data_IF_473328927248
#
_entry.id   IF_473328927248
#
_cell.length_a   1.000
_cell.length_b   1.000
_cell.length_c   1.000
_cell.angle_alpha   90.00
_cell.angle_beta   90.00
_cell.angle_gamma   90.00
#
_symmetry.space_group_name_H-M   'P 1'
#
loop_
_entity.id
_entity.type
_entity.pdbx_description
1 polymer ?
#
# COMPACT_ATOMS: atom_id res chain seq x y z
N UNK A 1 -9.32 44.88 -38.60
CA UNK A 1 -9.23 43.47 -38.63
C UNK A 1 -10.56 43.22 -37.33
N UNK A 2 -11.49 43.21 -37.21
CA UNK A 2 -12.20 42.45 -36.55
C UNK A 2 -11.88 40.99 -36.45
N UNK A 3 -11.80 40.47 -35.28
CA UNK A 3 -12.25 38.58 -34.97
C UNK A 3 -13.65 38.56 -34.74
N UNK A 4 -13.96 37.61 -34.97
CA UNK A 4 -15.62 37.20 -35.01
C UNK A 4 -16.08 36.75 -33.36
N UNK A 5 -16.88 36.96 -33.34
CA UNK A 5 -17.98 37.13 -32.04
C UNK A 5 -17.83 35.45 -31.94
N UNK A 6 -17.88 34.83 -32.70
CA UNK A 6 -18.10 33.31 -32.52
C UNK A 6 -17.68 32.16 -31.62
N UNK A 7 -16.19 32.83 -31.41
CA UNK A 7 -14.91 32.00 -30.48
C UNK A 7 -15.58 31.87 -28.82
N UNK A 8 -15.84 32.84 -28.66
CA UNK A 8 -16.44 33.19 -27.51
C UNK A 8 -17.73 32.34 -26.81
N UNK A 9 -18.48 31.81 -27.40
CA UNK A 9 -19.78 31.41 -27.22
C UNK A 9 -19.22 29.50 -27.06
N UNK A 10 -18.44 29.20 -27.80
CA UNK A 10 -17.57 27.55 -27.46
C UNK A 10 -16.96 27.89 -26.44
N UNK A 11 -16.19 28.57 -25.83
CA UNK A 11 -15.56 28.44 -24.82
C UNK A 11 -16.15 28.26 -23.95
N UNK A 12 -17.30 29.16 -23.69
CA UNK A 12 -17.92 29.43 -22.46
C UNK A 12 -18.66 28.47 -22.14
N UNK A 13 -19.08 27.39 -23.30
CA UNK A 13 -19.95 25.75 -23.06
C UNK A 13 -19.23 25.04 -22.90
N UNK A 14 -17.94 25.03 -23.48
CA UNK A 14 -16.95 24.31 -23.22
C UNK A 14 -16.47 24.21 -21.58
N UNK A 15 -16.48 25.28 -20.95
CA UNK A 15 -16.02 25.75 -19.39
C UNK A 15 -16.70 25.42 -18.80
N UNK A 16 -18.43 25.94 -19.41
CA UNK A 16 -19.49 25.28 -18.70
C UNK A 16 -19.96 23.71 -18.25
N UNK A 17 -19.58 22.63 -19.72
CA UNK A 17 -19.54 21.89 -19.55
C UNK A 17 -18.81 21.02 -18.83
N UNK A 18 -17.65 21.65 -18.68
CA UNK A 18 -16.36 20.94 -17.93
C UNK A 18 -16.52 21.53 -16.36
N UNK A 19 -17.12 22.37 -16.19
CA UNK A 19 -17.59 22.97 -14.75
C UNK A 19 -18.60 21.86 -14.41
N UNK A 20 -19.60 21.69 -15.25
CA UNK A 20 -20.75 20.79 -14.49
C UNK A 20 -20.43 19.23 -14.59
N UNK A 21 -20.11 19.06 -15.16
CA UNK A 21 -18.89 17.49 -15.13
C UNK A 21 -18.16 17.49 -13.85
N UNK A 22 -16.95 18.42 -13.25
CA UNK A 22 -16.47 18.31 -12.50
C UNK A 22 -17.09 18.96 -11.30
N UNK A 23 -18.39 18.88 -11.12
CA UNK A 23 -19.45 19.37 -10.20
C UNK A 23 -20.45 17.97 -9.51
N UNK A 24 -20.50 17.46 -10.95
CA UNK A 24 -21.37 16.00 -11.15
C UNK A 24 -20.02 15.08 -10.28
N UNK A 25 -18.58 15.57 -11.16
CA UNK A 25 -17.62 14.23 -10.38
C UNK A 25 -17.38 14.41 -8.73
N UNK A 26 -17.74 16.14 -8.15
CA UNK A 26 -17.89 16.35 -6.67
C UNK A 26 -18.62 15.50 -6.32
N UNK A 27 -19.95 15.59 -6.53
CA UNK A 27 -21.71 15.05 -6.09
C UNK A 27 -21.11 13.36 -6.27
N UNK A 28 -20.68 13.11 -7.44
CA UNK A 28 -20.22 11.61 -7.71
C UNK A 28 -19.09 11.08 -6.39
N UNK A 29 -18.11 11.64 -6.40
CA UNK A 29 -16.80 11.40 -4.74
C UNK A 29 -17.86 11.85 -3.49
N UNK A 30 -18.56 13.24 -3.49
CA UNK A 30 -19.44 12.82 -2.30
C UNK A 30 -20.35 11.95 -1.69
N UNK A 31 -20.93 11.58 -3.05
CA UNK A 31 -21.93 10.56 -3.06
C UNK A 31 -21.25 8.97 -2.85
N UNK A 32 -19.79 8.45 -3.97
CA UNK A 32 -19.05 7.41 -3.24
C UNK A 32 -18.34 7.29 -2.28
N UNK A 33 -17.54 8.77 -1.59
CA UNK A 33 -17.17 8.63 0.04
C UNK A 33 -18.57 9.03 1.19
N UNK A 34 -19.71 8.68 1.10
CA UNK A 34 -20.83 8.74 1.78
C UNK A 34 -21.16 7.02 1.33
N UNK A 35 -20.57 6.36 0.13
CA UNK A 35 -20.92 4.95 0.07
C UNK A 35 -19.67 4.01 0.15
N UNK A 36 -18.50 4.92 0.66
CA UNK A 36 -17.30 4.15 0.88
C UNK A 36 -17.74 4.67 2.76
N UNK A 37 -18.57 3.35 3.09
CA UNK A 37 -18.85 4.04 4.61
C UNK A 37 -17.98 4.00 5.49
N UNK A 38 -17.36 4.94 5.04
CA UNK A 38 -15.94 4.90 6.31
C UNK A 38 -16.89 4.65 8.03
N UNK A 39 -18.32 4.93 7.97
CA UNK A 39 -19.19 4.22 9.33
C UNK A 39 -19.26 2.55 8.87
N UNK A 40 -18.89 2.14 9.66
CA UNK A 40 -17.95 0.65 9.60
C UNK A 40 -19.55 -0.71 9.27
N UNK A 41 -20.86 0.13 9.15
CA UNK A 41 -21.88 -1.07 9.19
C UNK A 41 -21.97 -1.80 7.99
N UNK A 42 -22.14 -0.54 6.69
CA UNK A 42 -22.56 -1.00 5.41
C UNK A 42 -21.39 -2.08 4.83
N UNK A 43 -19.96 -2.01 5.11
CA UNK A 43 -19.24 -3.15 4.64
C UNK A 43 -18.96 -4.81 5.57
N UNK A 44 -19.51 -4.15 6.61
CA UNK A 44 -19.19 -5.16 7.62
C UNK A 44 -20.98 -6.26 7.56
N UNK A 45 -21.68 -6.22 6.68
CA UNK A 45 -22.96 -6.39 6.24
C UNK A 45 -22.47 -7.28 5.66
N UNK A 46 -21.65 -6.98 4.06
CA UNK A 46 -20.92 -7.74 2.86
C UNK A 46 -20.17 -9.26 3.64
N UNK A 47 -19.16 -8.74 4.39
CA UNK A 47 -18.60 -9.78 4.92
C UNK A 47 -19.09 -10.39 5.68
N UNK A 48 -20.22 -10.34 6.78
CA UNK A 48 -20.63 -10.97 7.70
C UNK A 48 -21.51 -11.97 6.65
N UNK A 49 -22.81 -12.09 5.68
CA UNK A 49 -22.94 -12.14 4.54
C UNK A 49 -22.07 -13.61 4.27
N UNK A 50 -20.94 -14.02 3.74
CA UNK A 50 -20.02 -14.48 3.99
C UNK A 50 -19.69 -15.83 5.02
N UNK A 51 -20.31 -15.58 6.11
CA UNK A 51 -19.95 -16.19 7.34
C UNK A 51 -21.20 -17.28 7.48
N UNK A 52 -21.04 -18.03 7.95
CA UNK A 52 -22.00 -19.30 8.78
C UNK A 52 -23.05 -18.17 9.27
N UNK A 53 -24.31 -18.57 9.20
CA UNK A 53 -25.32 -18.09 10.13
C UNK A 53 -25.29 -17.87 11.95
N UNK A 54 -24.96 -18.86 12.43
CA UNK A 54 -24.52 -19.04 13.54
C UNK A 54 -23.43 -18.02 14.12
N UNK A 55 -22.52 -17.73 13.35
CA UNK A 55 -21.57 -16.69 13.77
C UNK A 55 -21.89 -15.64 13.50
N UNK A 56 -22.79 -15.19 12.40
CA UNK A 56 -23.55 -14.13 12.48
C UNK A 56 -24.33 -13.16 13.33
N UNK A 57 -24.83 -14.24 14.03
CA UNK A 57 -26.00 -14.24 15.18
C UNK A 57 -24.83 -13.99 16.56
N UNK A 58 -23.90 -14.68 16.65
CA UNK A 58 -22.79 -14.53 17.54
C UNK A 58 -21.77 -13.37 17.79
N UNK A 59 -21.78 -12.76 16.59
CA UNK A 59 -21.39 -11.05 16.44
C UNK A 59 -22.33 -10.20 16.30
N UNK A 60 -23.39 -10.34 16.87
CA UNK A 60 -24.68 -9.19 16.83
C UNK A 60 -24.02 -8.49 17.95
N UNK A 61 -23.91 -7.43 18.08
CA UNK A 61 -23.82 -6.36 19.45
C UNK A 61 -22.02 -6.25 19.86
N UNK A 62 -21.07 -6.71 19.40
CA UNK A 62 -19.66 -6.83 19.01
C UNK A 62 -19.39 -5.53 18.61
N UNK A 63 -18.95 -4.93 18.86
CA UNK A 63 -18.54 -3.50 17.86
C UNK A 63 -17.48 -3.86 17.07
N UNK A 64 -17.13 -3.35 15.94
CA UNK A 64 -15.76 -4.03 14.89
C UNK A 64 -14.23 -3.45 15.41
N UNK A 65 -14.68 -2.12 16.33
CA UNK A 65 -13.57 -1.79 16.98
C UNK A 65 -12.63 -2.74 17.39
N UNK A 66 -13.40 -3.60 18.14
CA UNK A 66 -12.81 -3.70 19.52
C UNK A 66 -12.45 -5.88 18.71
N UNK A 67 -13.15 -5.88 17.44
CA UNK A 67 -12.20 -7.05 17.19
C UNK A 67 -10.90 -6.92 16.34
N UNK A 68 -10.13 -7.62 16.28
CA UNK A 68 -8.78 -7.85 15.68
C UNK A 68 -8.75 -8.65 14.67
N UNK A 69 -9.27 -10.18 14.74
CA UNK A 69 -9.71 -11.19 14.11
C UNK A 69 -10.78 -12.06 14.49
N UNK A 70 -11.25 -12.60 13.45
CA UNK A 70 -12.06 -13.63 13.66
C UNK A 70 -11.43 -15.05 13.11
N UNK A 71 -11.28 -15.89 14.23
CA UNK A 71 -10.95 -17.41 13.81
C UNK A 71 -12.29 -18.21 13.57
N UNK A 72 -12.14 -19.23 12.56
CA UNK A 72 -13.28 -20.41 12.22
C UNK A 72 -12.33 -21.38 11.78
N UNK A 73 -12.36 -22.24 12.92
CA UNK A 73 -11.69 -23.95 12.84
C UNK A 73 -12.71 -24.75 13.12
N UNK A 74 -11.94 -25.77 12.16
CA UNK A 74 -13.22 -27.20 12.06
C UNK A 74 -13.25 -27.97 13.11
N UNK A 75 -14.55 -28.33 13.63
CA UNK A 75 -14.29 -29.01 15.38
C UNK A 75 -14.26 -28.56 16.19
N UNK A 76 -14.04 -26.89 16.02
CA UNK A 76 -13.80 -25.92 16.91
C UNK A 76 -15.00 -25.05 16.80
N UNK A 77 -15.22 -24.35 18.41
CA UNK A 77 -16.59 -23.15 18.29
C UNK A 77 -15.22 -21.89 17.74
N UNK A 78 -15.81 -20.64 16.85
CA UNK A 78 -15.59 -19.50 16.45
C UNK A 78 -15.16 -18.74 17.43
N UNK A 79 -14.28 -18.06 16.93
CA UNK A 79 -13.33 -17.36 17.88
C UNK A 79 -12.93 -16.10 18.04
N UNK A 80 -13.02 -14.84 18.15
CA UNK A 80 -12.80 -13.25 18.21
C UNK A 80 -11.27 -13.29 18.83
N UNK A 81 -10.04 -12.53 18.46
CA UNK A 81 -9.43 -12.01 19.03
C UNK A 81 -9.50 -10.63 18.86
N UNK A 82 -9.23 -10.14 20.38
CA UNK A 82 -9.22 -9.02 21.16
C UNK A 82 -7.65 -8.76 21.50
N UNK A 83 -7.68 -7.41 21.61
CA UNK A 83 -6.09 -6.88 22.48
C UNK A 83 -5.60 -7.52 23.93
N UNK A 84 -6.49 -7.95 24.09
CA UNK A 84 -6.46 -9.23 25.42
C UNK A 84 -6.24 -10.86 25.14
N UNK A 85 -6.44 -10.91 23.82
CA UNK A 85 -6.65 -12.23 23.27
C UNK A 85 -7.40 -13.20 22.85
N UNK A 86 -7.37 -14.44 22.16
CA UNK A 86 -8.28 -15.37 21.58
C UNK A 86 -9.56 -15.24 22.55
N UNK A 87 -10.48 -15.36 22.49
CA UNK A 87 -11.94 -16.02 23.09
C UNK A 87 -13.19 -16.60 22.37
N UNK A 88 -13.54 -17.74 22.63
CA UNK A 88 -14.81 -17.80 22.44
C UNK A 88 -15.99 -17.35 22.10
N UNK A 89 -16.85 -17.52 21.10
CA UNK A 89 -17.96 -16.87 20.52
C UNK A 89 -18.96 -17.57 21.14
N UNK A 90 -20.13 -17.15 22.01
CA UNK A 90 -21.36 -17.99 22.67
C UNK A 90 -21.84 -18.81 21.75
N UNK A 91 -21.56 -19.38 21.28
CA UNK A 91 -22.07 -20.55 20.33
C UNK A 91 -22.08 -21.97 20.89
N UNK A 92 -23.60 -22.94 20.48
CA UNK A 92 -23.63 -23.92 21.25
C UNK A 92 -22.66 -24.98 20.63
N UNK A 93 -22.58 -24.98 19.30
CA UNK A 93 -21.94 -25.73 17.97
C UNK A 93 -20.65 -25.44 17.76
N UNK A 94 -20.05 -26.24 17.54
CA UNK A 94 -18.50 -26.37 16.67
C UNK A 94 -18.57 -26.13 14.83
N UNK A 95 -17.75 -25.66 14.07
CA UNK A 95 -18.33 -25.60 13.11
C UNK A 95 -17.88 -26.66 12.48
N UNK A 96 -18.51 -26.50 10.81
CA UNK A 96 -17.88 -28.62 10.29
C UNK A 96 -17.18 -27.47 9.15
N UNK A 97 -16.30 -28.45 8.39
CA UNK A 97 -15.57 -28.02 7.36
C UNK A 97 -16.70 -27.44 6.11
N UNK A 98 -17.50 -28.07 5.89
CA UNK A 98 -18.47 -27.87 4.83
C UNK A 98 -18.55 -25.75 5.33
N UNK A 99 -19.11 -25.83 6.58
CA UNK A 99 -19.60 -24.23 6.44
C UNK A 99 -18.30 -23.54 6.11
N UNK A 100 -16.80 -23.68 6.29
CA UNK A 100 -15.39 -23.30 6.31
C UNK A 100 -15.66 -23.26 4.15
N UNK A 101 -15.81 -24.23 3.92
CA UNK A 101 -15.89 -24.27 2.38
C UNK A 101 -16.87 -23.24 1.65
N UNK A 102 -17.83 -23.72 2.50
CA UNK A 102 -19.37 -22.15 1.98
C UNK A 102 -18.37 -20.73 1.87
N UNK A 103 -18.04 -20.54 3.32
CA UNK A 103 -17.70 -19.14 3.32
C UNK A 103 -16.10 -18.78 2.31
N UNK A 104 -15.33 -19.56 2.32
CA UNK A 104 -14.30 -19.84 1.21
C UNK A 104 -15.02 -19.21 -0.26
N UNK A 105 -15.70 -20.09 -0.63
CA UNK A 105 -16.70 -19.82 -2.01
C UNK A 105 -17.32 -18.34 -1.64
N UNK A 106 -18.22 -18.04 -0.84
CA UNK A 106 -18.63 -16.75 -0.63
C UNK A 106 -17.65 -16.04 -0.65
N UNK A 107 -16.49 -15.69 -0.30
CA UNK A 107 -15.68 -15.06 -0.63
C UNK A 107 -15.19 -14.48 -1.73
N UNK A 108 -14.76 -15.62 -2.61
CA UNK A 108 -13.98 -16.19 -3.74
C UNK A 108 -14.85 -15.69 -5.00
N UNK A 109 -16.20 -15.78 -4.63
CA UNK A 109 -17.45 -15.15 -5.77
C UNK A 109 -16.79 -13.85 -6.13
N UNK A 110 -16.24 -13.07 -5.59
CA UNK A 110 -15.78 -11.45 -5.80
C UNK A 110 -14.88 -11.63 -6.95
N UNK A 111 -14.26 -12.29 -6.84
CA UNK A 111 -12.77 -12.46 -8.00
C UNK A 111 -12.25 -14.12 -8.39
N UNK A 112 -12.68 -14.31 -9.34
CA UNK A 112 -12.40 -15.36 -9.89
C UNK A 112 -11.34 -15.55 -10.08
N UNK A 113 -10.20 -14.80 -10.83
CA UNK A 113 -9.10 -14.99 -11.48
C UNK A 113 -8.04 -14.38 -10.29
N UNK A 114 -8.24 -13.54 -9.55
CA UNK A 114 -7.07 -12.90 -8.61
C UNK A 114 -7.07 -14.05 -7.20
N UNK A 115 -7.91 -14.99 -7.29
CA UNK A 115 -8.30 -16.17 -6.02
C UNK A 115 -7.40 -16.90 -5.99
N UNK A 116 -6.80 -17.36 -7.38
CA UNK A 116 -5.55 -18.31 -7.32
C UNK A 116 -4.62 -18.24 -6.81
N UNK A 117 -4.23 -16.89 -7.00
CA UNK A 117 -2.62 -16.30 -7.02
C UNK A 117 -2.88 -16.00 -5.87
N UNK A 118 -4.12 -15.60 -5.18
CA UNK A 118 -3.90 -15.02 -3.62
C UNK A 118 -4.14 -16.01 -2.84
N UNK A 119 -4.88 -17.39 -2.97
CA UNK A 119 -4.92 -18.19 -2.43
C UNK A 119 -3.41 -19.46 -2.31
N UNK A 120 -2.71 -18.91 -3.36
CA UNK A 120 -1.14 -19.31 -3.04
C UNK A 120 -0.44 -18.74 -2.09
N UNK A 121 -0.61 -17.08 -1.95
CA UNK A 121 -0.26 -16.43 -1.06
C UNK A 121 -0.87 -16.64 0.39
N UNK A 122 -1.15 -17.61 0.49
CA UNK A 122 -2.74 -17.89 2.03
C UNK A 122 -3.66 -16.80 2.19
N UNK A 123 -3.96 -16.28 1.49
CA UNK A 123 -5.25 -15.22 1.65
C UNK A 123 -5.78 -14.54 0.78
N UNK A 124 -6.84 -14.17 1.33
CA UNK A 124 -7.87 -13.34 0.12
C UNK A 124 -7.97 -11.73 0.75
N UNK A 125 -7.63 -11.33 -0.37
CA UNK A 125 -8.40 -9.55 0.31
C UNK A 125 -9.61 -9.61 -0.42
N UNK A 126 -10.22 -8.75 0.70
CA UNK A 126 -11.88 -8.58 0.67
C UNK A 126 -12.05 -7.18 0.46
N UNK A 127 -13.36 -6.72 0.37
CA UNK A 127 -13.90 -5.68 0.09
C UNK A 127 -13.69 -4.84 1.88
N UNK A 128 -13.54 -3.26 1.61
CA UNK A 128 -13.20 -2.73 2.85
C UNK A 128 -11.61 -3.24 3.59
N UNK A 129 -10.97 -3.80 3.18
CA UNK A 129 -9.77 -4.00 3.37
C UNK A 129 -9.77 -5.43 4.66
N UNK A 130 -10.48 -5.85 4.71
CA UNK A 130 -10.60 -7.24 5.07
C UNK A 130 -9.96 -8.38 4.58
N UNK A 131 -8.98 -9.22 5.10
CA UNK A 131 -8.27 -10.63 4.89
C UNK A 131 -8.41 -11.29 5.26
N UNK A 132 -9.08 -12.22 4.33
CA UNK A 132 -9.14 -14.03 4.79
C UNK A 132 -7.81 -14.49 4.93
N UNK A 133 -7.36 -15.07 6.00
CA UNK A 133 -5.91 -16.27 5.64
C UNK A 133 -6.92 -17.20 5.72
N UNK A 134 -6.07 -18.65 5.03
CA UNK A 134 -6.88 -19.89 4.65
C UNK A 134 -5.87 -20.95 5.16
N UNK A 135 -5.89 -21.84 5.72
CA UNK A 135 -5.42 -22.82 6.00
C UNK A 135 -6.23 -24.62 5.48
N UNK A 136 -5.55 -24.82 5.24
CA UNK A 136 -5.78 -26.54 4.49
C UNK A 136 -4.55 -27.47 4.13
N UNK A 137 -4.83 -28.56 3.60
CA UNK A 137 -4.31 -29.47 2.96
C UNK A 137 -3.59 -28.78 1.59
N UNK A 138 -2.03 -28.70 1.62
CA UNK A 138 -1.40 -28.37 0.39
C UNK A 138 -1.78 -29.43 -0.53
N UNK A 139 -1.72 -28.48 -1.84
CA UNK A 139 -1.67 -29.15 -3.44
C UNK A 139 -0.26 -29.14 -3.79
N UNK A 140 0.95 -29.88 -3.94
CA UNK A 140 1.89 -29.75 -4.26
C UNK A 140 1.92 -30.17 -5.79
N UNK A 141 2.51 -29.40 -6.60
CA UNK A 141 2.79 -30.35 -8.26
C UNK A 141 4.27 -29.55 -8.54
N UNK A 142 5.39 -30.60 -9.05
CA UNK A 142 6.55 -30.16 -9.39
C UNK A 142 7.20 -29.67 -8.64
N UNK A 143 7.09 -29.68 -7.10
CA UNK A 143 7.67 -29.00 -5.97
C UNK A 143 7.27 -27.80 -5.25
N UNK A 144 6.37 -27.19 -6.27
CA UNK A 144 5.77 -25.82 -6.07
C UNK A 144 4.14 -26.29 -5.46
N UNK A 145 3.98 -25.43 -4.23
CA UNK A 145 2.70 -25.19 -3.94
C UNK A 145 1.37 -24.72 -5.14
N UNK A 146 0.63 -25.35 -5.28
CA UNK A 146 -0.25 -25.14 -6.54
C UNK A 146 -1.58 -24.61 -6.06
N UNK A 147 -2.15 -24.83 -4.50
CA UNK A 147 -3.81 -24.66 -4.21
C UNK A 147 -3.62 -25.19 -2.45
N UNK A 148 -4.74 -24.88 -2.36
CA UNK A 148 -5.11 -25.91 -0.84
C UNK A 148 -6.30 -26.53 -1.22
N UNK A 149 -6.80 -27.94 -0.70
CA UNK A 149 -7.85 -28.16 -0.24
C UNK A 149 -8.23 -28.85 0.86
N UNK A 150 -8.84 -29.26 1.62
CA UNK A 150 -9.74 -29.75 2.91
C UNK A 150 -9.50 -28.26 3.60
N UNK A 151 -9.85 -27.22 3.76
CA UNK A 151 -9.83 -26.04 4.43
C UNK A 151 -10.29 -26.73 5.70
N UNK A 152 -9.19 -26.58 6.38
CA UNK A 152 -9.02 -26.53 8.44
C UNK A 152 -9.43 -25.35 9.23
N UNK A 153 -8.74 -24.15 8.42
CA UNK A 153 -9.47 -23.04 9.34
C UNK A 153 -9.31 -22.08 8.37
N UNK A 154 -10.24 -20.54 8.55
CA UNK A 154 -9.93 -19.48 8.35
C UNK A 154 -9.98 -18.38 9.42
N UNK A 155 -9.41 -17.42 9.08
CA UNK A 155 -8.91 -15.76 9.81
C UNK A 155 -9.10 -15.13 9.53
N UNK A 156 -10.11 -14.22 9.62
CA UNK A 156 -10.69 -13.02 9.19
C UNK A 156 -9.97 -11.70 9.99
N UNK A 157 -9.34 -11.14 8.99
CA UNK A 157 -9.14 -10.24 9.61
C UNK A 157 -9.67 -9.07 9.74
N UNK A 158 -9.89 -8.11 11.03
CA UNK A 158 -10.97 -7.12 10.77
C UNK A 158 -9.92 -5.67 10.56
N UNK A 159 -10.09 -4.59 9.42
CA UNK A 159 -9.04 -3.59 9.27
C UNK A 159 -9.44 -2.27 10.56
N UNK A 160 -8.80 -1.81 10.99
CA UNK A 160 -8.95 -0.90 11.39
C UNK A 160 -8.39 0.46 11.02
N UNK A 161 -9.31 1.77 10.58
CA UNK A 161 -8.48 2.60 10.28
C UNK A 161 -8.65 3.75 11.25
N UNK A 162 -7.10 3.74 12.16
CA UNK A 162 -7.18 4.84 13.53
C UNK A 162 -6.64 5.95 12.53
N UNK A 163 -6.95 7.14 12.63
CA UNK A 163 -6.40 8.33 12.24
C UNK A 163 -5.49 9.19 13.41
N UNK A 164 -4.83 9.58 12.83
CA UNK A 164 -4.01 10.88 13.55
C UNK A 164 -4.36 12.20 12.87
N UNK A 165 -4.46 12.64 14.03
CA UNK A 165 -4.87 14.46 13.35
C UNK A 165 -3.80 15.04 12.77
N UNK A 166 -3.85 15.29 11.14
CA UNK A 166 -3.03 16.00 10.37
C UNK A 166 -2.04 17.22 11.26
N UNK A 167 -2.67 17.76 12.40
CA UNK A 167 -1.60 18.93 12.49
C UNK A 167 -0.55 18.55 13.19
N UNK A 168 -0.84 17.08 14.43
CA UNK A 168 0.47 16.32 15.00
C UNK A 168 1.62 15.64 13.81
N UNK A 169 1.06 15.69 12.73
CA UNK A 169 1.86 14.66 11.41
C UNK A 169 2.71 15.95 10.41
N UNK A 170 1.69 16.95 9.70
CA UNK A 170 2.61 17.85 9.25
C UNK A 170 3.80 18.47 9.50
N UNK A 171 4.26 19.52 10.96
CA UNK A 171 5.50 19.70 11.35
C UNK A 171 6.73 18.54 11.10
N UNK A 172 6.39 17.22 11.23
CA UNK A 172 7.35 16.30 10.76
C UNK A 172 7.56 16.10 9.21
N UNK A 173 6.44 16.24 8.29
CA UNK A 173 6.39 15.72 6.95
C UNK A 173 7.12 16.80 6.45
N UNK A 174 8.16 17.65 5.96
CA UNK A 174 8.68 18.71 5.56
C UNK A 174 9.96 18.47 4.58
N UNK A 175 10.08 17.62 5.16
CA UNK A 175 11.51 16.34 4.78
C UNK A 175 10.79 15.00 4.44
N UNK A 176 11.98 14.28 3.75
CA UNK A 176 11.77 12.78 3.45
C UNK A 176 12.13 12.19 5.17
N UNK A 177 11.23 11.57 5.19
CA UNK A 177 10.63 10.63 6.53
C UNK A 177 10.92 8.96 6.35
N UNK A 178 11.29 8.78 7.73
CA UNK A 178 11.34 7.30 8.06
C UNK A 178 11.24 6.99 9.33
N UNK A 179 9.43 6.28 9.36
CA UNK A 179 8.97 5.53 10.36
C UNK A 179 9.38 4.45 10.57
N UNK A 180 10.19 4.30 11.73
CA UNK A 180 10.73 3.37 12.43
C UNK A 180 9.83 2.22 13.52
N UNK A 181 10.14 1.15 13.98
CA UNK A 181 9.69 0.65 15.14
C UNK A 181 9.30 -1.13 15.28
N UNK A 182 8.85 -1.93 15.97
CA UNK A 182 9.07 -3.03 16.27
C UNK A 182 7.61 -3.77 15.24
N UNK A 183 8.22 -4.58 15.06
CA UNK A 183 6.85 -5.47 14.14
C UNK A 183 5.44 -5.38 15.32
N UNK A 184 4.49 -5.00 14.19
CA UNK A 184 2.59 -4.34 14.93
C UNK A 184 2.78 -3.28 15.98
N UNK A 185 3.85 -2.27 15.98
CA UNK A 185 3.79 -1.13 16.94
C UNK A 185 2.28 -0.06 15.88
N UNK A 186 2.27 -0.56 14.94
CA UNK A 186 1.28 0.56 13.86
C UNK A 186 2.13 1.14 13.18
N UNK A 187 3.53 0.84 12.37
CA UNK A 187 4.07 1.92 11.59
C UNK A 187 3.38 2.32 10.20
N UNK A 188 2.37 0.85 10.02
CA UNK A 188 1.92 0.58 8.80
C UNK A 188 0.76 2.06 8.89
N UNK A 189 -0.39 2.01 9.65
CA UNK A 189 -1.22 2.57 10.24
C UNK A 189 -0.89 3.90 10.33
N UNK A 190 0.17 4.32 10.69
CA UNK A 190 0.94 5.56 10.88
C UNK A 190 1.48 6.15 9.46
N UNK A 191 1.79 5.21 8.78
CA UNK A 191 2.55 5.93 7.08
C UNK A 191 1.13 6.16 6.64
N UNK A 192 -0.01 5.91 6.40
CA UNK A 192 -1.92 5.74 5.92
C UNK A 192 -1.56 6.97 6.16
N UNK A 193 -1.71 7.64 8.02
CA UNK A 193 -2.43 8.78 8.64
C UNK A 193 -1.16 9.85 7.82
N UNK A 194 0.19 9.75 7.80
CA UNK A 194 0.53 10.62 7.22
C UNK A 194 0.89 11.00 5.61
N UNK A 195 0.22 10.13 4.66
CA UNK A 195 0.38 9.85 3.66
C UNK A 195 -1.21 10.78 3.13
N UNK A 196 -2.01 10.54 3.99
CA UNK A 196 -3.19 11.22 4.03
C UNK A 196 -3.04 12.20 4.44
N UNK A 197 -2.53 12.97 5.51
CA UNK A 197 -2.42 14.34 6.07
C UNK A 197 -1.49 15.46 4.61
N UNK A 198 -0.30 14.72 3.67
CA UNK A 198 0.47 15.17 2.81
C UNK A 198 -0.93 15.52 1.73
N UNK A 199 -1.73 14.21 1.45
CA UNK A 199 -2.65 14.67 -0.05
C UNK A 199 -3.67 15.30 0.80
N UNK A 200 -4.36 15.57 1.99
CA UNK A 200 -4.87 16.76 2.24
C UNK A 200 -4.48 18.17 2.13
N UNK A 201 -3.67 18.07 2.88
CA UNK A 201 -2.61 19.33 2.24
C UNK A 201 -1.96 19.67 1.06
N UNK A 202 -2.85 19.28 -0.20
CA UNK A 202 -2.57 18.83 -1.22
C UNK A 202 -1.55 18.76 -2.23
N UNK A 203 -0.31 17.81 -1.59
CA UNK A 203 0.75 17.46 -2.07
C UNK A 203 0.36 16.19 -3.02
N UNK A 204 0.97 16.02 -3.76
CA UNK A 204 0.58 14.84 -4.74
C UNK A 204 1.30 13.62 -3.94
N UNK A 205 0.62 12.28 -3.61
CA UNK A 205 1.44 11.58 -3.10
C UNK A 205 1.40 10.05 -3.90
N UNK A 206 2.71 9.49 -4.11
CA UNK A 206 2.31 8.02 -4.92
C UNK A 206 2.81 7.13 -3.84
N UNK A 207 2.35 6.39 -4.35
CA UNK A 207 1.99 4.88 -3.21
C UNK A 207 2.74 3.86 -4.00
N UNK A 208 3.07 3.11 -3.42
CA UNK A 208 3.72 1.30 -4.13
C UNK A 208 2.74 0.90 -2.40
N UNK A 209 1.98 0.13 -2.80
CA UNK A 209 1.46 -0.99 -1.87
C UNK A 209 1.60 -2.56 -2.46
N UNK A 210 2.90 -3.06 -2.31
CA UNK A 210 3.36 -4.34 -2.61
C UNK A 210 2.54 -5.72 -1.90
N UNK A 211 1.83 -5.62 -0.83
CA UNK A 211 1.29 -6.33 0.23
C UNK A 211 0.35 -5.99 0.20
N UNK A 212 -0.94 -5.00 -0.38
CA UNK A 212 -2.42 -4.86 -0.34
C UNK A 212 -2.12 -4.21 1.37
N UNK A 213 -1.49 -4.02 2.05
CA UNK A 213 -1.41 -3.35 3.40
C UNK A 213 -1.84 -1.77 3.48
N UNK A 214 -1.36 -0.72 2.85
CA UNK A 214 -1.57 0.57 3.05
C UNK A 214 -2.98 1.10 2.04
N UNK A 215 -3.21 0.46 0.96
CA UNK A 215 -4.62 0.82 0.43
C UNK A 215 -5.69 0.08 0.64
N UNK A 216 -4.88 -1.78 0.54
CA UNK A 216 -5.67 -2.61 0.52
C UNK A 216 -6.80 -2.36 -0.51
N UNK A 217 -5.85 -2.26 -1.89
CA UNK A 217 -7.21 -1.98 -2.86
C UNK A 217 -7.90 -3.31 -3.86
N UNK A 218 -8.65 -2.92 -3.78
CA UNK A 218 -9.80 -4.28 -4.46
C UNK A 218 -10.26 -3.72 -6.15
N UNK A 219 -9.88 -4.24 -7.01
CA UNK A 219 -10.20 -3.98 -8.28
C UNK A 219 -9.32 -2.68 -8.58
N UNK A 220 -8.23 -2.03 -8.37
CA UNK A 220 -7.90 -1.07 -8.47
C UNK A 220 -8.09 -0.14 -7.75
N UNK A 221 -8.98 -0.28 -6.68
CA UNK A 221 -9.52 0.95 -6.17
C UNK A 221 -9.03 0.93 -4.85
N UNK A 222 -8.23 1.82 -3.82
CA UNK A 222 -8.34 1.76 -2.34
C UNK A 222 -9.22 1.57 -1.62
N UNK A 223 -9.18 1.04 -0.37
CA UNK A 223 -10.11 0.49 0.57
C UNK A 223 -10.00 1.37 1.56
N UNK A 224 -8.76 2.09 2.03
CA UNK A 224 -8.45 2.66 3.52
C UNK A 224 -8.54 4.50 2.16
N UNK A 225 -8.82 5.20 3.34
CA UNK A 225 -8.35 7.02 2.89
C UNK A 225 -7.23 7.35 2.73
N UNK A 226 -6.58 7.41 1.85
CA UNK A 226 -5.30 7.88 1.44
C UNK A 226 -5.22 9.09 1.05
N UNK A 227 -6.28 9.77 0.94
CA UNK A 227 -6.97 11.46 0.62
C UNK A 227 -6.73 11.37 -0.46
N UNK A 228 -7.13 13.30 -1.07
CA UNK A 228 -7.66 12.81 -2.68
C UNK A 228 -6.71 13.41 -3.46
N UNK A 229 -5.64 13.38 -3.21
CA UNK A 229 -4.23 13.82 -3.98
C UNK A 229 -3.14 12.34 -3.95
N UNK A 230 -4.32 11.29 -3.68
CA UNK A 230 -2.91 10.42 -3.46
C UNK A 230 -3.41 9.22 -4.73
N UNK A 231 -2.19 8.79 -5.47
CA UNK A 231 -1.94 7.23 -6.56
C UNK A 231 -1.58 6.43 -6.00
N UNK A 232 -2.57 5.04 -5.84
CA UNK A 232 -2.00 4.22 -5.74
C UNK A 232 -1.42 3.07 -6.61
N UNK A 233 0.01 2.34 -6.31
CA UNK A 233 0.54 1.35 -7.30
C UNK A 233 0.08 0.53 -6.88
N UNK A 234 -0.64 -1.23 -6.80
CA UNK A 234 -0.87 -2.18 -5.72
C UNK A 234 -0.34 -3.27 -6.81
N UNK A 235 0.03 -4.12 -5.26
CA UNK A 235 0.57 -5.51 -6.31
C UNK A 235 1.78 -5.76 -7.03
N UNK A 236 2.55 -4.69 -7.03
CA UNK A 236 4.06 -4.31 -7.69
C UNK A 236 5.38 -4.57 -6.75
N UNK A 237 6.48 -5.49 -7.11
CA UNK A 237 7.32 -5.14 -6.42
C UNK A 237 8.22 -3.69 -5.76
N UNK A 238 8.30 -3.38 -4.98
CA UNK A 238 8.34 -2.01 -4.28
C UNK A 238 9.54 -1.22 -4.86
N UNK A 239 10.51 -1.61 -5.33
CA UNK A 239 11.63 -0.91 -6.38
C UNK A 239 11.59 -0.60 -8.07
N UNK A 240 10.26 -1.76 -8.41
CA UNK A 240 9.85 -1.67 -9.78
C UNK A 240 8.46 -0.53 -9.38
N UNK A 241 8.25 -0.49 -8.89
CA UNK A 241 6.53 0.42 -8.64
C UNK A 241 7.30 1.69 -8.66
N UNK A 242 8.14 2.08 -7.48
CA UNK A 242 8.64 3.31 -7.62
C UNK A 242 9.43 4.05 -8.29
N UNK A 243 10.20 3.36 -9.64
CA UNK A 243 10.62 3.43 -10.54
C UNK A 243 9.56 4.16 -11.79
N UNK A 244 8.49 3.44 -11.56
CA UNK A 244 7.32 2.83 -12.57
C UNK A 244 6.42 4.42 -12.36
N UNK A 245 6.19 4.96 -11.10
CA UNK A 245 5.63 6.26 -10.04
C UNK A 245 6.30 7.53 -10.61
N UNK A 246 7.69 7.23 -10.09
CA UNK A 246 8.20 8.48 -11.10
C UNK A 246 8.27 8.52 -12.24
N UNK A 247 8.19 7.68 -13.63
CA UNK A 247 8.12 7.95 -14.09
C UNK A 247 6.73 9.12 -15.35
N UNK A 248 5.95 8.00 -14.11
CA UNK A 248 4.70 8.57 -14.93
C UNK A 248 3.33 9.40 -14.05
N UNK A 249 3.51 9.50 -12.77
CA UNK A 249 2.37 10.18 -12.06
C UNK A 249 2.89 11.43 -11.40
N UNK A 250 4.54 11.66 -11.90
CA UNK A 250 5.27 13.39 -11.40
C UNK A 250 4.81 13.48 -9.78
N UNK A 251 5.01 12.55 -8.78
CA UNK A 251 4.99 12.75 -7.29
C UNK A 251 5.82 13.47 -6.84
N UNK A 252 5.23 14.59 -5.93
CA UNK A 252 5.82 15.61 -4.70
C UNK A 252 6.50 14.49 -3.42
N UNK A 253 6.02 13.22 -3.23
CA UNK A 253 6.15 12.42 -2.28
C UNK A 253 5.93 11.01 -2.97
N UNK A 254 6.81 9.83 -2.65
CA UNK A 254 6.28 8.63 -2.78
C UNK A 254 6.89 8.34 -1.70
N UNK A 255 5.38 7.30 -1.50
CA UNK A 255 5.44 6.51 0.01
C UNK A 255 6.03 5.06 -0.09
N UNK A 256 6.33 4.27 0.20
CA UNK A 256 6.43 2.72 0.29
C UNK A 256 6.43 1.84 2.16
N UNK A 257 5.88 1.03 2.25
CA UNK A 257 6.11 0.11 3.36
C UNK A 257 7.15 -0.50 3.28
N UNK A 258 7.65 -0.76 4.26
CA UNK A 258 8.54 -1.90 4.55
C UNK A 258 9.69 -1.77 3.79
N UNK A 259 11.14 -1.03 3.94
CA UNK A 259 12.35 -1.53 3.25
C UNK A 259 12.86 -2.49 4.16
N UNK A 260 13.08 -3.70 3.24
CA UNK A 260 13.53 -5.18 3.07
C UNK A 260 14.78 -5.43 2.30
N UNK A 261 14.31 -5.29 1.18
CA UNK A 261 15.66 -5.42 0.06
C UNK A 261 16.69 -4.72 -0.60
N UNK A 262 17.59 -4.89 -0.59
CA UNK A 262 18.60 -3.77 -1.15
C UNK A 262 18.26 -3.35 -2.85
N UNK A 263 17.37 -4.11 -3.51
CA UNK A 263 16.49 -3.05 -4.49
C UNK A 263 16.20 -2.07 -4.46
N UNK A 264 15.37 -1.90 -3.35
CA UNK A 264 14.42 -0.94 -2.52
C UNK A 264 15.48 0.50 -2.40
N UNK A 265 16.69 0.29 -2.22
CA UNK A 265 18.10 1.20 -1.86
C UNK A 265 18.38 1.80 -3.24
N UNK A 266 18.46 1.27 -4.12
CA UNK A 266 18.63 1.42 -5.33
C UNK A 266 17.05 2.54 -6.51
N UNK A 267 16.37 2.41 -6.15
CA UNK A 267 15.14 2.79 -6.33
C UNK A 267 14.94 4.48 -5.17
N UNK A 268 15.16 4.24 -4.22
CA UNK A 268 15.38 5.47 -3.14
C UNK A 268 16.03 6.65 -3.10
N UNK A 269 17.39 5.76 -4.37
CA UNK A 269 18.64 6.52 -4.48
C UNK A 269 18.37 7.65 -5.87
N UNK A 270 17.46 7.14 -6.64
CA UNK A 270 17.11 7.55 -7.92
C UNK A 270 15.83 8.87 -7.97
N UNK A 271 15.28 8.41 -6.60
CA UNK A 271 14.35 9.05 -6.20
C UNK A 271 14.46 10.24 -5.06
N UNK A 272 15.66 10.23 -4.79
CA UNK A 272 15.82 11.13 -4.55
C UNK A 272 16.78 12.23 -4.74
N UNK A 273 17.55 11.50 -5.81
CA UNK A 273 18.27 11.79 -7.02
C UNK A 273 17.30 13.07 -8.07
N UNK A 274 15.74 12.57 -8.17
CA UNK A 274 15.34 13.42 -8.78
C UNK A 274 14.65 14.52 -8.10
N UNK A 275 14.87 14.87 -6.86
CA UNK A 275 14.31 16.08 -5.72
C UNK A 275 13.09 15.54 -5.01
N UNK A 276 12.56 14.45 -4.81
CA UNK A 276 11.47 13.61 -4.55
C UNK A 276 11.18 13.19 -3.11
N UNK A 277 10.64 13.71 -2.26
CA UNK A 277 10.41 13.39 -0.54
C UNK A 277 9.83 12.31 -0.47
N UNK A 278 10.41 11.14 0.13
CA UNK A 278 10.37 9.66 0.69
C UNK A 278 9.77 9.73 1.82
N UNK A 279 8.84 8.63 1.97
CA UNK A 279 8.14 8.44 3.07
C UNK A 279 8.10 7.31 3.05
N UNK A 280 8.84 6.18 3.88
CA UNK A 280 9.17 4.75 4.40
C UNK A 280 8.98 4.71 5.09
N UNK A 281 8.53 2.57 5.71
CA UNK A 281 9.01 2.27 6.68
C UNK A 281 9.79 1.18 7.06
N UNK A 282 10.11 1.23 7.99
CA UNK A 282 11.36 0.07 8.57
C UNK A 282 11.21 -0.66 10.22
N UNK A 283 11.53 -1.87 10.14
CA UNK A 283 11.32 -2.44 11.73
C UNK A 283 12.89 -2.73 12.29
N UNK A 284 12.41 -1.91 13.04
CA UNK A 284 13.65 -1.88 14.22
C UNK A 284 12.82 -1.49 15.42
N UNK A 285 13.74 -2.29 16.30
CA UNK A 285 13.30 -2.11 17.93
C UNK A 285 13.62 -1.09 18.77
N UNK A 286 14.84 -0.49 18.17
CA UNK A 286 15.38 0.48 18.95
C UNK A 286 16.35 1.31 17.35
N UNK A 287 16.61 2.69 17.78
CA UNK A 287 17.57 3.58 17.51
C UNK A 287 19.03 2.83 16.93
N UNK A 288 20.02 2.37 17.91
CA UNK A 288 20.86 1.57 18.05
C UNK A 288 20.58 0.17 16.78
N UNK A 289 19.58 -0.80 16.89
CA UNK A 289 19.14 -1.54 16.02
C UNK A 289 19.16 -0.84 14.31
N UNK A 290 18.56 0.34 14.29
CA UNK A 290 18.88 0.96 12.96
C UNK A 290 20.55 1.15 12.52
N UNK A 291 20.94 1.61 13.32
CA UNK A 291 22.66 1.78 13.03
C UNK A 291 23.50 1.02 12.91
N UNK A 292 23.24 -0.47 13.52
CA UNK A 292 23.70 -1.47 13.26
C UNK A 292 23.68 -2.46 12.26
N UNK A 293 22.23 -2.41 11.43
CA UNK A 293 21.62 -2.84 10.29
C UNK A 293 22.39 -2.46 9.40
N UNK A 294 23.13 -3.56 7.94
CA UNK A 294 23.95 -2.99 7.17
C UNK A 294 23.38 -2.15 5.75
N UNK A 295 21.53 -2.77 6.11
CA UNK A 295 20.77 -2.22 4.92
C UNK A 295 20.23 -1.02 5.82
N UNK A 296 20.21 -0.53 6.74
CA UNK A 296 19.70 0.94 7.70
C UNK A 296 21.31 1.65 7.18
N UNK A 297 22.32 1.18 7.99
CA UNK A 297 23.76 2.27 7.26
C UNK A 297 23.98 2.12 5.89
N UNK A 298 23.39 1.71 4.56
CA UNK A 298 23.16 1.99 3.46
C UNK A 298 21.89 3.24 2.92
N UNK A 299 21.09 2.70 3.83
CA UNK A 299 20.24 3.51 3.60
C UNK A 299 20.09 5.39 3.91
N UNK A 300 21.14 5.39 5.20
CA UNK A 300 21.36 6.47 5.67
C UNK A 300 22.57 6.63 5.56
N UNK A 301 23.37 6.43 4.45
CA UNK A 301 24.60 6.62 3.41
C UNK A 301 23.87 7.78 2.33
N UNK A 302 22.61 7.33 2.07
CA UNK A 302 22.01 8.25 0.98
C UNK A 302 21.73 9.52 1.07
N UNK A 303 22.08 10.11 2.37
CA UNK A 303 21.67 11.43 2.85
C UNK A 303 20.02 11.53 2.79
N UNK A 304 19.02 10.82 2.30
CA UNK A 304 18.02 10.99 1.89
C UNK A 304 16.87 11.45 2.88
N UNK A 305 16.99 10.35 3.81
CA UNK A 305 15.91 10.76 4.88
C UNK A 305 16.71 11.79 5.75
N UNK A 306 15.86 12.46 6.38
CA UNK A 306 16.23 13.87 7.22
C UNK A 306 15.66 13.58 8.57
N UNK A 307 14.75 12.44 8.45
CA UNK A 307 13.93 12.63 10.22
C UNK A 307 13.45 11.58 10.30
N UNK A 308 13.46 10.70 11.49
CA UNK A 308 12.86 9.11 12.01
C UNK A 308 11.96 9.60 12.84
N UNK A 309 10.21 8.72 12.40
CA UNK A 309 9.82 8.76 14.06
C UNK A 309 9.94 7.56 14.11
N UNK A 310 9.74 7.53 15.56
CA UNK A 310 10.04 6.27 16.08
C UNK A 310 9.04 5.44 16.65
N UNK A 311 8.25 4.33 16.47
CA UNK A 311 7.23 4.22 17.72
C UNK A 311 7.31 2.67 18.55
N UNK A 312 7.25 4.16 19.56
CA UNK A 312 6.97 2.81 20.43
C UNK A 312 6.04 1.47 20.45
N UNK A 313 6.23 0.55 21.72
CA UNK A 313 4.81 -0.40 21.92
C UNK A 313 3.38 0.48 22.44
N UNK A 314 3.02 1.35 22.94
CA UNK A 314 1.97 2.29 23.43
C UNK A 314 1.80 2.61 22.36
N UNK A 315 2.37 2.68 20.77
CA UNK A 315 1.69 3.42 19.64
C UNK A 315 2.00 5.06 19.89
N UNK A 316 2.87 5.49 20.66
CA UNK A 316 3.16 6.93 20.62
C UNK A 316 4.37 6.95 19.65
N UNK A 317 4.32 8.21 19.20
CA UNK A 317 5.71 8.31 18.35
C UNK A 317 6.44 9.35 18.86
N UNK A 318 7.98 9.59 18.99
CA UNK A 318 8.73 10.56 18.80
C UNK A 318 9.67 10.85 17.58
N UNK A 319 9.95 11.93 17.29
CA UNK A 319 10.74 12.26 16.16
C UNK A 319 12.03 12.65 16.46
N UNK A 320 12.94 11.95 15.81
CA UNK A 320 14.63 12.43 15.72
C UNK A 320 15.14 12.81 14.52
N UNK A 321 15.84 13.77 14.36
CA UNK A 321 16.55 14.41 12.85
C UNK A 321 17.72 13.17 13.06
N UNK A 322 17.77 12.83 12.21
CA UNK A 322 19.32 12.04 11.25
C UNK A 322 20.40 13.72 11.05
N UNK A 323 21.29 13.27 12.08
CA UNK A 323 22.50 14.04 11.91
C UNK A 323 23.57 13.50 10.60
N UNK A 324 23.83 13.73 9.27
CA UNK A 324 24.71 13.47 8.84
C UNK A 324 25.91 14.18 8.89
N UNK A 325 27.30 13.54 9.23
CA UNK A 325 28.35 14.28 9.07
C UNK A 325 29.15 14.93 7.74
N UNK A 326 29.43 16.18 8.26
CA UNK A 326 29.68 16.99 6.85
C UNK A 326 30.61 16.34 5.84
N UNK A 327 31.23 15.50 6.02
CA UNK A 327 32.15 14.83 5.32
C UNK A 327 31.22 14.09 4.09
N UNK A 328 29.79 13.08 4.26
CA UNK A 328 29.41 12.55 3.19
C UNK A 328 28.39 13.67 2.40
N UNK A 329 28.96 14.52 2.41
CA UNK A 329 28.31 15.46 0.75
C UNK A 329 28.97 14.83 -0.21
N UNK A 330 28.50 14.22 -0.94
CA UNK A 330 29.39 13.92 -2.31
C UNK A 330 29.23 15.08 -2.72
N UNK A 331 30.07 16.09 -2.84
CA UNK A 331 30.16 17.21 -4.02
C UNK A 331 30.64 16.47 -5.46
N UNK A 332 29.20 17.01 -6.49
CA UNK A 332 28.96 16.63 -7.51
C UNK A 332 30.63 17.01 -7.95
N UNK A 333 31.05 16.13 -8.85
CA UNK A 333 32.75 16.05 -9.29
C UNK A 333 32.73 16.93 -10.06
N UNK A 334 33.32 18.25 -9.71
CA UNK A 334 33.56 19.74 -10.75
C UNK A 334 34.09 19.70 -12.42
N UNK A 335 34.55 18.03 -12.27
CA UNK A 335 35.36 17.96 -14.09
C UNK A 335 33.94 17.02 -14.82
N UNK A 336 32.85 16.91 -14.05
CA UNK A 336 31.66 16.66 -15.22
C UNK A 336 30.77 17.50 -16.39
N UNK A 337 30.83 18.58 -15.68
CA UNK A 337 30.60 19.99 -16.38
C UNK A 337 30.70 20.18 -17.32
N UNK A 338 32.26 20.23 -17.70
CA UNK A 338 33.18 20.37 -18.56
C UNK A 338 33.25 20.17 -19.78
N UNK A 339 32.43 18.69 -19.84
CA UNK A 339 32.58 18.08 -21.40
C UNK A 339 31.51 17.98 -22.40
N UNK A 340 30.41 19.04 -22.17
CA UNK A 340 29.51 19.25 -23.31
C UNK A 340 29.30 20.60 -24.05
N UNK A 341 30.52 21.03 -23.80
CA UNK A 341 30.97 21.96 -24.91
C UNK A 341 32.18 22.07 -25.73
N UNK A 342 32.24 21.31 -26.48
CA UNK A 342 32.95 21.06 -27.68
C UNK A 342 32.86 19.91 -29.08
N UNK A 343 32.04 19.66 -30.00
CA UNK A 343 32.55 19.35 -31.34
C UNK A 343 31.15 19.28 -31.96
N UNK A 344 31.01 20.65 -32.96
CA UNK A 344 30.75 20.24 -34.42
C UNK A 344 31.76 19.84 -35.36
N UNK A 345 31.20 18.51 -36.06
CA UNK A 345 32.41 18.18 -36.98
C UNK A 345 32.80 16.34 -37.00
N UNK A 346 31.79 15.81 -38.05
CA UNK A 346 32.36 15.02 -39.04
C UNK A 346 32.64 13.33 -38.64
N UNK A 347 32.33 12.82 -39.66
CA UNK A 347 32.13 11.54 -40.19
C UNK A 347 31.95 10.34 -39.58
N UNK A 348 30.99 9.55 -39.93
CA UNK A 348 31.09 8.02 -40.04
C UNK A 348 31.99 7.11 -39.47
N UNK A 349 31.95 6.10 -39.21
CA UNK A 349 31.68 4.62 -39.34
C UNK A 349 31.26 3.68 -38.30
N UNK A 350 29.94 2.50 -38.49
CA UNK A 350 29.84 1.25 -38.47
C UNK A 350 29.60 1.10 -36.97
N UNK A 351 28.21 0.45 -36.85
CA UNK A 351 28.06 -0.71 -36.30
C UNK A 351 28.56 -1.57 -35.51
N UNK A 352 28.07 -2.32 -34.08
CA UNK A 352 27.63 -3.25 -33.65
C UNK A 352 27.63 -3.28 -32.36
N UNK A 353 26.69 -4.21 -31.60
CA UNK A 353 26.63 -4.67 -30.29
C UNK A 353 25.25 -4.02 -29.42
N UNK A 354 23.95 -4.36 -29.88
CA UNK A 354 22.85 -4.11 -29.41
C UNK A 354 21.85 -4.80 -29.53
N UNK A 355 22.52 -6.16 -28.87
CA UNK A 355 21.62 -7.26 -29.13
C UNK A 355 22.07 -8.30 -27.30
N UNK A 356 21.46 -8.20 -25.92
CA UNK A 356 21.38 -9.06 -24.91
C UNK A 356 20.39 -8.69 -23.81
N UNK A 357 18.79 -8.07 -24.09
CA UNK A 357 18.26 -8.12 -23.31
C UNK A 357 17.04 -8.45 -23.57
N UNK A 358 16.61 -8.84 -24.65
CA UNK A 358 15.27 -9.38 -25.39
C UNK A 358 15.06 -10.85 -24.41
N UNK A 359 15.71 -11.67 -24.43
CA UNK A 359 15.42 -13.20 -24.00
C UNK A 359 14.79 -13.61 -22.58
N UNK A 360 14.79 -12.61 -21.68
CA UNK A 360 13.79 -13.13 -20.19
C UNK A 360 12.46 -12.90 -20.06
N UNK A 361 11.70 -12.35 -20.91
CA UNK A 361 10.38 -12.24 -20.95
C UNK A 361 9.17 -13.14 -21.90
N UNK A 362 9.95 -14.16 -22.59
CA UNK A 362 9.24 -14.82 -23.73
C UNK A 362 8.79 -16.07 -22.73
N UNK A 363 8.83 -16.40 -21.11
CA UNK A 363 8.79 -17.89 -20.74
C UNK A 363 7.63 -17.72 -20.06
N UNK A 364 6.64 -17.15 -19.80
CA UNK A 364 5.73 -17.27 -18.85
C UNK A 364 4.20 -16.98 -19.46
N UNK A 365 3.85 -17.49 -20.63
CA UNK A 365 2.27 -17.45 -21.42
C UNK A 365 2.50 -18.52 -21.99
N UNK A 366 2.16 -19.91 -21.94
CA UNK A 366 1.30 -20.54 -23.08
C UNK A 366 -0.14 -20.37 -22.93
N UNK A 367 -0.42 -20.43 -24.51
CA UNK A 367 -1.64 -19.91 -24.90
C UNK A 367 -3.17 -21.03 -24.63
#
# INVERSE_FOLDING_TARGET
>A
MLYPLSYWGILNSAILQCAGGFVKKLEYRRRTNNRLGLRGEGMRNEVLRMLPQTVQIALTGIPDAQIEELRLRVGQKPAVLYAGGERPLSVRTVLLQKELQQTLLNASAQSQYAVQEQLRSGYLSLSGGYRLGVCGSAVVQNGCMTGLREISSLALRVPHDIRHPPERLLPYLQESCLLAGAPGSGKTTLLRSCIRALSENRQRVAVVDERLELAGAVHGVPQFDLGPCTDVLSGCPKGEGMLMLLRGMNPQWLAVDEITQPEDLAAIRQAGGCGIRLLATIHAGSVEELENRPLCRELFSLGIFRQVLYLDKNRAFHAERIQYAETDRIEPDPGSLRRSRRRTGGDSAAAAGADACADRCAAAYPA
#
